data_IF_327238400525
#
_entry.id   IF_327238400525
#
_cell.length_a   1.000
_cell.length_b   1.000
_cell.length_c   1.000
_cell.angle_alpha   90.00
_cell.angle_beta   90.00
_cell.angle_gamma   90.00
#
_symmetry.space_group_name_H-M   'P 1'
#
loop_
_entity.id
_entity.type
_entity.pdbx_description
1 polymer ?
#
# COMPACT_ATOMS: atom_id res chain seq x y z
N UNK A 1 -2.07 18.71 6.31
CA UNK A 1 -1.00 18.54 4.95
C UNK A 1 -1.51 17.10 4.09
N UNK A 2 -2.31 17.03 3.38
CA UNK A 2 -2.42 16.21 2.34
C UNK A 2 -1.14 15.06 1.53
N UNK A 3 -0.43 14.57 2.45
CA UNK A 3 0.98 14.03 1.77
C UNK A 3 0.52 12.88 0.54
N UNK A 4 0.86 13.48 -0.43
CA UNK A 4 0.72 12.52 -1.69
C UNK A 4 0.86 11.25 -1.23
N UNK A 5 -0.50 10.44 -1.73
CA UNK A 5 -0.36 9.18 -1.83
C UNK A 5 0.92 8.51 -2.14
N UNK A 6 2.01 9.03 -3.59
CA UNK A 6 2.74 8.72 -3.73
C UNK A 6 4.33 8.46 -2.97
N UNK A 7 4.26 9.86 -2.24
CA UNK A 7 5.27 10.01 -1.39
C UNK A 7 5.43 9.06 -0.02
N UNK A 8 4.03 8.79 0.36
CA UNK A 8 3.80 7.63 1.21
C UNK A 8 3.76 5.97 0.95
N UNK A 9 3.43 6.30 -0.15
CA UNK A 9 3.80 4.74 -0.82
C UNK A 9 5.55 4.32 -0.74
N UNK A 10 6.29 5.06 -1.18
CA UNK A 10 7.42 5.52 -1.67
C UNK A 10 8.23 5.39 0.12
N UNK A 11 8.26 6.35 0.84
CA UNK A 11 8.63 5.60 2.04
C UNK A 11 8.19 4.83 2.78
N UNK A 12 6.98 3.85 2.54
CA UNK A 12 6.93 2.66 3.26
C UNK A 12 7.55 1.89 2.78
N UNK A 13 7.83 1.81 1.54
CA UNK A 13 8.70 0.80 0.70
C UNK A 13 9.96 0.69 0.81
N UNK A 14 10.79 2.19 0.94
CA UNK A 14 11.95 2.28 1.71
C UNK A 14 12.38 1.56 3.29
N UNK A 15 11.62 2.05 3.78
CA UNK A 15 11.37 1.56 5.24
C UNK A 15 11.20 -0.11 5.08
N UNK A 16 10.59 -0.79 4.72
CA UNK A 16 10.47 -2.39 4.22
C UNK A 16 11.52 -2.64 4.05
N UNK A 17 12.14 -2.17 2.42
CA UNK A 17 13.47 -2.37 2.56
C UNK A 17 14.71 -2.53 3.62
N UNK A 18 14.72 -1.34 4.39
CA UNK A 18 15.84 -1.44 5.29
C UNK A 18 15.55 -2.09 6.46
N UNK A 19 14.53 -2.33 6.73
CA UNK A 19 13.61 -3.37 8.12
C UNK A 19 14.29 -4.87 7.41
N UNK A 20 13.97 -5.22 6.25
CA UNK A 20 14.32 -6.74 5.78
C UNK A 20 15.72 -7.04 6.14
N UNK A 21 17.01 -5.63 5.06
CA UNK A 21 18.53 -5.46 5.38
C UNK A 21 18.83 -5.55 6.66
N UNK A 22 18.31 -4.75 7.09
CA UNK A 22 18.43 -5.10 8.85
C UNK A 22 18.10 -6.64 9.66
N UNK A 23 17.49 -7.18 9.29
CA UNK A 23 16.77 -8.40 9.66
C UNK A 23 17.35 -9.75 8.82
N UNK A 24 18.44 -9.43 7.81
CA UNK A 24 19.19 -10.84 6.57
C UNK A 24 18.26 -10.68 6.00
N UNK A 25 17.43 -10.46 6.02
CA UNK A 25 16.12 -10.79 4.75
C UNK A 25 15.96 -10.26 3.29
N UNK A 26 15.55 -11.01 2.51
CA UNK A 26 15.30 -10.77 1.19
C UNK A 26 13.66 -9.30 1.02
N UNK A 27 13.99 -8.31 0.68
CA UNK A 27 13.10 -7.60 0.63
C UNK A 27 11.67 -8.33 -0.61
N UNK A 28 11.83 -8.89 -1.54
CA UNK A 28 11.57 -9.26 -2.23
C UNK A 28 10.01 -10.65 -2.16
N UNK A 29 10.82 -10.82 -0.67
CA UNK A 29 9.85 -11.52 -0.07
C UNK A 29 8.54 -11.06 0.40
N UNK A 30 8.51 -9.94 1.12
CA UNK A 30 7.96 -9.31 2.02
C UNK A 30 6.91 -8.60 1.13
N UNK A 31 5.48 -8.54 0.95
CA UNK A 31 4.48 -8.40 0.53
C UNK A 31 3.78 -6.96 1.22
N UNK A 32 3.46 -5.74 0.85
CA UNK A 32 3.03 -4.58 1.21
C UNK A 32 1.72 -4.61 0.59
N UNK A 33 0.61 -4.81 1.39
CA UNK A 33 -0.94 -4.96 1.37
C UNK A 33 -1.19 -3.49 1.92
N UNK A 34 -2.09 -2.64 0.72
CA UNK A 34 -2.71 -1.55 1.19
C UNK A 34 -3.82 -1.53 1.70
N UNK A 35 -4.20 -1.20 2.59
CA UNK A 35 -5.18 -0.89 3.28
C UNK A 35 -6.31 -0.08 2.62
N UNK A 36 -7.24 -0.49 2.29
CA UNK A 36 -8.59 0.48 1.72
C UNK A 36 -10.12 0.60 2.49
N UNK A 37 -9.95 -0.12 3.27
CA UNK A 37 -11.71 -0.20 3.91
C UNK A 37 -11.25 1.39 4.02
N UNK A 38 -12.33 1.81 4.06
CA UNK A 38 -13.33 3.12 4.32
C UNK A 38 -12.55 4.37 3.33
N UNK A 39 -12.04 3.73 2.46
CA UNK A 39 -10.82 4.94 1.29
C UNK A 39 -12.27 4.71 0.13
N UNK A 40 -12.31 6.06 0.06
CA UNK A 40 -12.61 6.39 -1.60
C UNK A 40 -12.41 5.70 -3.29
N UNK A 41 -12.56 5.78 -4.04
CA UNK A 41 -12.01 4.61 -5.20
C UNK A 41 -11.34 5.63 -5.99
N UNK A 42 -11.42 7.03 -5.54
CA UNK A 42 -10.24 8.42 -6.22
C UNK A 42 -9.04 8.05 -5.33
N UNK A 43 -9.05 7.81 -4.55
CA UNK A 43 -7.41 7.92 -3.40
C UNK A 43 -7.52 6.35 -3.81
N UNK A 44 -8.30 5.69 -3.91
CA UNK A 44 -7.72 4.03 -4.22
C UNK A 44 -7.12 4.06 -6.00
N UNK A 45 -7.75 4.65 -6.91
CA UNK A 45 -7.12 4.76 -8.15
C UNK A 45 -5.83 5.50 -7.98
N UNK A 46 -5.38 6.92 -7.11
CA UNK A 46 -4.25 7.46 -6.67
C UNK A 46 -3.31 6.30 -6.55
N UNK A 47 -3.61 5.35 -5.36
CA UNK A 47 -2.69 4.46 -5.12
C UNK A 47 -2.17 3.58 -5.96
N UNK A 48 -2.88 2.91 -6.80
CA UNK A 48 -2.74 1.73 -8.17
C UNK A 48 -1.95 2.94 -8.83
N UNK A 49 -2.08 4.13 -9.63
CA UNK A 49 -1.30 4.70 -9.94
C UNK A 49 -0.03 5.08 -9.76
N UNK A 50 0.28 5.37 -8.19
CA UNK A 50 1.19 5.37 -7.67
C UNK A 50 2.37 3.95 -7.27
N UNK A 51 1.27 2.92 -8.27
CA UNK A 51 2.26 1.70 -8.32
C UNK A 51 1.42 0.49 -6.90
N UNK A 52 0.44 0.92 -6.11
CA UNK A 52 -0.09 -0.25 -5.01
C UNK A 52 -0.53 -0.96 -6.15
N UNK A 53 -0.12 -2.43 -6.06
CA UNK A 53 -0.74 -3.64 -6.48
C UNK A 53 -1.28 -5.02 -5.72
N UNK A 54 -1.31 -4.54 -4.37
CA UNK A 54 -1.96 -5.43 -3.56
C UNK A 54 -3.01 -4.58 -2.94
N UNK A 55 -3.75 -4.85 -2.52
CA UNK A 55 -5.43 -3.87 -1.96
C UNK A 55 -5.70 -4.92 -0.76
N UNK A 56 -5.92 -4.03 0.50
CA UNK A 56 -6.73 -4.86 1.26
C UNK A 56 -7.91 -4.51 1.82
N UNK A 57 -9.34 -4.66 1.77
CA UNK A 57 -10.19 -4.91 2.79
C UNK A 57 -10.99 -5.53 3.09
N UNK A 58 -11.59 -4.98 4.78
CA UNK A 58 -12.01 -5.76 6.29
C UNK A 58 -12.73 -6.32 6.05
N UNK A 59 -13.67 -6.16 4.82
CA UNK A 59 -14.91 -6.56 4.16
C UNK A 59 -15.19 -6.85 3.16
N UNK A 60 -15.48 -8.24 2.73
CA UNK A 60 -16.21 -8.40 1.30
C UNK A 60 -17.11 -7.54 0.76
N UNK A 61 -18.40 -6.75 1.31
CA UNK A 61 -19.03 -5.55 1.07
C UNK A 61 -18.19 -4.46 0.87
N UNK A 62 -17.31 -3.91 1.17
CA UNK A 62 -16.22 -2.93 1.12
C UNK A 62 -15.71 -3.14 -0.36
N UNK A 63 -15.46 -4.82 -0.49
CA UNK A 63 -14.70 -4.32 -1.65
C UNK A 63 -15.73 -4.19 -2.95
N UNK A 64 -17.06 -4.95 -2.89
CA UNK A 64 -17.91 -4.94 -3.76
C UNK A 64 -18.79 -3.87 -3.48
N UNK A 65 -18.86 -2.53 -4.46
CA UNK A 65 -19.12 -2.04 -5.94
C UNK A 65 -17.58 -1.40 -6.41
N UNK A 66 -16.61 -1.71 -5.95
CA UNK A 66 -15.29 -0.73 -5.64
C UNK A 66 -14.84 -0.58 -7.45
#
# INVERSE_FOLDING_TARGET
MDESIVANLRWVRERIVAAAERSGRDPSRITLVVVTKGVTTDRIREAVAAGATVLGENRVQEAWPK
#
